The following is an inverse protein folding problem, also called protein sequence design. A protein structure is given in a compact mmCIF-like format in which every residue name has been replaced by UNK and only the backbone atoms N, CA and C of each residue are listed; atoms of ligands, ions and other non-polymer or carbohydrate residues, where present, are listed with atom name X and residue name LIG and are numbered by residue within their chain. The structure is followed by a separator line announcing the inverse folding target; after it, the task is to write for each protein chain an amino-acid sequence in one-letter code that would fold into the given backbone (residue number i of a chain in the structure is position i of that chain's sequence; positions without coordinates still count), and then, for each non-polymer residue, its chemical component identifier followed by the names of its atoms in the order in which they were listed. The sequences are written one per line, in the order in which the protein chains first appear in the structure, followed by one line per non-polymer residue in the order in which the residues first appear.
data_IF_166924427537
#
_entry.id   IF_166924427537
#
_cell.length_a   1.000
_cell.length_b   1.000
_cell.length_c   1.000
_cell.angle_alpha   90.00
_cell.angle_beta   90.00
_cell.angle_gamma   90.00
#
_symmetry.space_group_name_H-M   'P 1'
#
loop_
_entity.id
_entity.type
_entity.pdbx_description
1 polymer ?
#
# COMPACT_ATOMS: atom_id res chain seq x y z
N UNK A 1 31.74 -42.41 -34.79
CA UNK A 1 30.16 -41.58 -34.97
C UNK A 1 29.35 -41.38 -34.05
N UNK A 2 29.65 -42.29 -32.74
CA UNK A 2 28.32 -42.23 -31.44
C UNK A 2 28.68 -41.53 -30.32
N UNK A 3 30.08 -40.76 -29.93
CA UNK A 3 30.76 -39.96 -28.73
C UNK A 3 30.83 -38.72 -29.20
N UNK A 4 30.15 -38.40 -30.35
CA UNK A 4 30.38 -36.72 -30.92
C UNK A 4 28.89 -35.75 -30.34
N UNK A 5 27.93 -37.44 -30.61
CA UNK A 5 26.36 -36.67 -30.05
C UNK A 5 25.64 -36.08 -29.02
N UNK A 6 26.84 -37.37 -27.87
CA UNK A 6 26.78 -37.16 -26.22
C UNK A 6 26.80 -35.79 -25.92
N UNK A 7 28.08 -35.17 -26.26
CA UNK A 7 28.38 -33.83 -25.94
C UNK A 7 27.46 -32.91 -26.29
N UNK A 8 26.99 -33.02 -27.64
CA UNK A 8 25.90 -31.85 -28.06
C UNK A 8 24.74 -31.80 -27.02
N UNK A 9 23.90 -32.98 -26.85
CA UNK A 9 23.24 -33.14 -26.10
C UNK A 9 23.54 -32.80 -24.50
N UNK A 10 24.84 -32.73 -24.21
CA UNK A 10 25.07 -32.21 -22.51
C UNK A 10 25.04 -30.22 -22.75
N UNK A 11 25.00 -29.72 -24.14
CA UNK A 11 25.17 -28.49 -23.76
C UNK A 11 23.97 -27.69 -24.57
N UNK A 12 23.17 -28.34 -24.83
CA UNK A 12 21.48 -27.66 -24.63
C UNK A 12 20.62 -27.81 -23.57
N UNK A 13 21.19 -28.20 -22.59
CA UNK A 13 20.36 -28.20 -20.84
C UNK A 13 21.13 -27.37 -19.91
N UNK A 14 21.82 -25.89 -20.51
CA UNK A 14 21.28 -25.20 -19.83
C UNK A 14 20.15 -24.27 -20.19
N UNK A 15 19.25 -24.68 -19.57
CA UNK A 15 18.22 -24.16 -20.15
C UNK A 15 18.27 -22.41 -19.30
N UNK A 16 18.35 -21.42 -19.84
CA UNK A 16 18.67 -20.64 -19.16
C UNK A 16 17.25 -19.82 -18.34
N UNK A 17 17.29 -20.17 -16.97
CA UNK A 17 16.33 -19.89 -16.20
C UNK A 17 17.24 -18.61 -15.71
N UNK A 18 16.34 -17.67 -16.86
CA UNK A 18 16.03 -16.33 -16.54
C UNK A 18 15.44 -16.59 -15.38
N UNK A 19 15.69 -16.29 -14.32
CA UNK A 19 15.18 -15.29 -13.05
C UNK A 19 14.44 -14.71 -13.59
N UNK A 20 13.09 -14.57 -14.66
CA UNK A 20 12.64 -13.53 -14.39
C UNK A 20 11.82 -13.61 -13.29
N UNK A 21 11.86 -12.59 -11.93
CA UNK A 21 10.59 -12.10 -11.19
C UNK A 21 9.81 -11.88 -11.36
N UNK A 22 8.58 -12.53 -11.27
CA UNK A 22 7.40 -12.69 -11.36
C UNK A 22 7.10 -11.55 -10.74
N UNK A 23 6.36 -10.52 -11.01
CA UNK A 23 5.98 -8.96 -10.15
C UNK A 23 4.27 -9.95 -9.89
N UNK A 24 4.17 -9.77 -8.49
CA UNK A 24 3.02 -10.01 -7.38
C UNK A 24 2.00 -8.91 -7.77
N UNK A 25 1.20 -9.25 -8.05
CA UNK A 25 -0.22 -8.60 -8.33
C UNK A 25 -1.90 -8.62 -7.14
N UNK A 26 -1.43 -7.95 -6.34
CA UNK A 26 -2.53 -7.88 -5.38
C UNK A 26 -3.51 -6.85 -5.28
N UNK A 27 -4.89 -7.51 -5.34
CA UNK A 27 -6.15 -7.13 -6.11
C UNK A 27 -7.21 -6.64 -4.96
N UNK A 28 -7.81 -5.66 -5.09
CA UNK A 28 -8.78 -5.73 -3.52
C UNK A 28 -10.06 -5.07 -3.97
N UNK A 29 -11.00 -6.49 -3.62
CA UNK A 29 -12.45 -6.15 -3.64
C UNK A 29 -12.65 -6.00 -2.10
N UNK A 30 -14.41 -5.36 -1.59
CA UNK A 30 -15.02 -5.52 -0.32
C UNK A 30 -16.16 -5.99 -0.87
N UNK A 31 -16.55 -7.18 0.41
CA UNK A 31 -17.31 -7.60 0.83
C UNK A 31 -18.24 -7.70 1.76
N UNK A 32 -19.71 -7.33 2.16
CA UNK A 32 -20.35 -7.26 3.40
C UNK A 32 -21.68 -8.67 2.99
N UNK A 33 -21.43 -9.60 3.61
CA UNK A 33 -22.15 -10.72 3.82
C UNK A 33 -22.75 -11.28 2.30
N UNK A 34 -21.69 -11.13 1.19
CA UNK A 34 -21.94 -11.74 -0.21
C UNK A 34 -22.36 -10.59 -0.82
N UNK A 35 -22.45 -9.62 -0.27
CA UNK A 35 -22.73 -8.45 -1.14
C UNK A 35 -21.58 -7.52 -1.40
N UNK A 36 -20.81 -7.20 -2.92
CA UNK A 36 -19.87 -6.35 -3.14
C UNK A 36 -20.22 -4.74 -2.39
N UNK A 37 -19.14 -4.61 -1.54
CA UNK A 37 -18.73 -2.74 -1.54
C UNK A 37 -18.14 -2.03 -1.75
N UNK A 38 -18.12 -1.22 -2.45
CA UNK A 38 -17.63 -0.33 -3.20
C UNK A 38 -16.49 0.53 -1.90
N UNK A 39 -14.77 -0.08 -2.49
CA UNK A 39 -13.83 0.33 -1.89
C UNK A 39 -13.46 1.66 -1.72
N UNK A 40 -13.77 2.72 -1.08
CA UNK A 40 -12.90 4.59 -1.12
C UNK A 40 -11.63 4.44 -1.32
N UNK A 41 -10.72 3.54 0.17
CA UNK A 41 -9.24 3.19 -0.49
C UNK A 41 -8.59 2.07 0.11
N UNK A 42 -7.83 1.58 0.19
CA UNK A 42 -6.85 0.65 0.35
C UNK A 42 -5.63 0.78 0.57
N UNK A 43 -4.88 1.04 1.95
CA UNK A 43 -3.77 1.26 2.87
C UNK A 43 -3.24 -0.03 2.65
N UNK A 44 -1.73 0.07 2.19
CA UNK A 44 -1.00 -1.36 2.03
C UNK A 44 0.74 -0.81 3.10
N UNK A 45 0.76 -1.37 4.38
CA UNK A 45 1.87 -0.81 5.30
C UNK A 45 2.68 -2.30 5.47
N UNK A 46 3.90 -2.37 4.65
CA UNK A 46 4.89 -3.22 4.94
C UNK A 46 5.13 -3.50 6.86
N UNK A 47 5.20 -3.81 7.61
CA UNK A 47 5.02 -3.71 9.33
C UNK A 47 6.80 -4.79 9.22
N UNK A 48 7.10 -5.46 8.31
CA UNK A 48 8.66 -5.76 8.51
C UNK A 48 9.60 -5.21 8.34
N UNK A 49 9.52 -4.04 7.16
CA UNK A 49 10.12 -3.03 6.31
C UNK A 49 10.18 -1.84 6.90
N UNK A 50 8.67 -1.33 7.06
CA UNK A 50 7.95 -0.07 6.89
C UNK A 50 7.82 0.48 5.41
N UNK A 51 6.65 1.42 5.27
CA UNK A 51 6.50 2.00 4.49
C UNK A 51 5.02 1.84 4.17
N UNK A 52 4.86 2.82 3.05
CA UNK A 52 3.42 2.59 3.45
C UNK A 52 2.81 3.46 1.67
N UNK A 53 1.49 2.55 1.05
CA UNK A 53 1.33 2.51 -0.02
C UNK A 53 -0.23 2.77 -0.18
N UNK A 54 -1.25 3.86 -0.62
CA UNK A 54 -2.24 3.86 -1.08
C UNK A 54 -2.81 3.95 -2.28
N UNK A 55 -3.87 3.15 -2.27
CA UNK A 55 -4.74 2.70 -3.70
C UNK A 55 -6.21 3.52 -3.49
N UNK A 56 -6.40 3.93 -4.86
CA UNK A 56 -7.60 4.80 -4.88
C UNK A 56 -8.26 3.92 -6.25
N UNK A 57 -9.98 4.25 -6.06
CA UNK A 57 -10.50 3.79 -7.15
C UNK A 57 -10.38 4.78 -8.63
N UNK A 58 -10.50 4.07 -9.73
CA UNK A 58 -11.05 2.84 -9.91
C UNK A 58 -9.97 1.53 -9.76
N UNK A 59 -8.57 2.49 -9.53
CA UNK A 59 -7.88 0.69 -9.41
C UNK A 59 -7.09 0.76 -8.25
N UNK A 60 -7.51 -0.08 -7.61
CA UNK A 60 -7.50 -1.21 -5.94
C UNK A 60 -6.29 -1.81 -6.68
N UNK A 61 -5.74 -2.06 -7.87
CA UNK A 61 -4.28 -3.04 -7.81
C UNK A 61 -3.28 -2.61 -7.35
N UNK A 62 -2.29 -3.32 -6.45
CA UNK A 62 -1.05 -3.06 -6.33
C UNK A 62 -0.06 -4.01 -6.96
N UNK A 63 1.10 -3.77 -7.07
CA UNK A 63 2.09 -4.43 -7.91
C UNK A 63 3.28 -4.54 -7.44
N UNK A 64 3.83 -5.60 -6.61
CA UNK A 64 5.08 -5.62 -5.95
C UNK A 64 6.35 -6.33 -6.79
N UNK A 65 7.10 -5.64 -7.12
CA UNK A 65 8.63 -5.98 -7.97
C UNK A 65 9.42 -6.72 -6.85
N UNK A 66 9.86 -7.73 -7.48
CA UNK A 66 10.53 -8.99 -7.20
C UNK A 66 11.73 -8.94 -7.54
N UNK A 67 12.81 -7.98 -8.05
CA UNK A 67 14.11 -7.82 -8.80
C UNK A 67 15.25 -7.79 -7.69
N UNK A 68 15.92 -8.51 -7.70
CA UNK A 68 17.16 -8.52 -6.60
C UNK A 68 18.35 -7.26 -7.14
N UNK A 69 17.61 -6.07 -7.80
CA UNK A 69 18.62 -4.83 -8.10
C UNK A 69 17.82 -4.19 -6.76
N UNK A 70 19.01 -4.30 -6.04
CA UNK A 70 19.05 -2.88 -4.79
C UNK A 70 18.78 -1.82 -5.69
N UNK A 71 17.47 -1.34 -5.52
CA UNK A 71 16.87 0.27 -5.40
C UNK A 71 17.91 0.66 -4.47
N UNK A 72 19.38 1.47 -4.61
CA UNK A 72 19.80 2.25 -3.68
C UNK A 72 18.72 3.13 -2.82
N UNK A 73 18.49 2.78 -1.37
CA UNK A 73 18.44 3.17 -0.81
C UNK A 73 19.27 4.85 -0.58
N UNK A 74 18.92 5.38 -1.62
CA UNK A 74 18.93 6.87 -0.89
C UNK A 74 18.36 7.94 -0.78
N UNK A 75 18.25 7.87 1.15
CA UNK A 75 17.51 8.90 2.11
C UNK A 75 17.64 10.03 1.01
N UNK A 76 16.60 10.21 0.43
CA UNK A 76 17.04 11.82 -0.75
C UNK A 76 15.91 12.62 0.12
N UNK A 77 16.63 13.65 0.68
CA UNK A 77 15.79 15.12 1.05
C UNK A 77 14.88 15.54 0.10
N UNK A 78 13.70 16.61 0.00
CA UNK A 78 12.83 16.52 -0.51
C UNK A 78 13.26 17.14 -2.13
N UNK A 79 12.51 16.14 -2.81
CA UNK A 79 13.08 15.72 -4.40
C UNK A 79 12.13 16.70 -5.26
N UNK A 80 12.77 17.29 -5.88
CA UNK A 80 12.52 18.03 -7.51
C UNK A 80 10.96 17.48 -7.62
N UNK A 81 10.22 17.36 -7.86
CA UNK A 81 8.62 16.32 -8.72
C UNK A 81 7.98 16.98 -9.27
N UNK A 82 7.29 16.49 -10.27
CA UNK A 82 6.32 17.29 -11.32
C UNK A 82 5.26 16.13 -11.15
N UNK A 83 4.22 16.26 -10.80
CA UNK A 83 3.07 15.56 -10.96
C UNK A 83 2.32 15.22 -12.25
N UNK A 84 1.65 13.82 -12.34
CA UNK A 84 0.77 14.18 -13.76
C UNK A 84 -0.04 15.05 -13.53
N UNK A 85 -0.83 15.57 -14.63
CA UNK A 85 -1.48 16.72 -14.43
C UNK A 85 -3.12 16.30 -14.32
N UNK A 86 -3.69 16.70 -13.97
CA UNK A 86 -5.61 16.29 -13.32
C UNK A 86 -6.54 17.52 -13.71
N UNK A 87 -7.76 17.04 -15.05
CA UNK A 87 -7.91 15.90 -15.33
C UNK A 87 -6.78 15.81 -16.87
N UNK A 88 -6.50 14.17 -16.88
CA UNK A 88 -5.88 14.29 -18.03
C UNK A 88 -6.10 12.55 -18.59
N UNK A 89 -7.24 12.56 -19.78
CA UNK A 89 -7.27 13.61 -20.39
C UNK A 89 -7.85 15.17 -20.43
N UNK A 90 -7.92 15.94 -20.58
CA UNK A 90 -8.74 17.51 -20.78
C UNK A 90 -9.18 18.13 -21.77
N UNK A 91 -10.35 18.84 -21.42
CA UNK A 91 -11.14 19.67 -22.36
C UNK A 91 -10.35 20.76 -22.72
N UNK A 92 -10.86 21.93 -21.09
CA UNK A 92 -10.42 23.71 -21.37
C UNK A 92 -9.25 23.69 -20.60
N UNK A 93 -9.10 23.32 -19.58
CA UNK A 93 -7.79 23.31 -18.92
C UNK A 93 -7.45 22.06 -17.84
N UNK A 94 -6.38 21.97 -17.54
CA UNK A 94 -5.73 20.86 -16.38
C UNK A 94 -5.18 21.62 -15.61
N UNK A 95 -4.81 20.88 -14.35
CA UNK A 95 -3.68 21.70 -13.30
C UNK A 95 -2.59 20.48 -12.82
N UNK A 96 -1.43 21.13 -12.60
CA UNK A 96 -0.20 20.57 -12.48
C UNK A 96 0.08 20.94 -11.47
N UNK A 97 0.75 19.86 -10.47
CA UNK A 97 1.71 20.30 -9.16
C UNK A 97 3.35 19.90 -9.57
N UNK A 98 4.01 20.96 -8.72
CA UNK A 98 5.07 21.10 -8.89
C UNK A 98 5.70 21.00 -7.32
N UNK A 99 6.17 19.99 -7.08
CA UNK A 99 7.10 20.29 -5.57
C UNK A 99 8.15 20.63 -5.56
N UNK A 100 8.79 21.37 -5.27
CA UNK A 100 9.97 22.32 -5.16
C UNK A 100 10.54 22.43 -3.73
N UNK A 101 11.85 21.81 -3.39
CA UNK A 101 12.65 21.65 -2.55
C UNK A 101 13.12 22.96 -1.95
N UNK A 102 13.78 23.59 -2.66
CA UNK A 102 14.44 24.87 -1.86
C UNK A 102 14.14 26.04 -2.96
N UNK A 103 14.28 27.38 -2.14
CA UNK A 103 13.63 28.39 -3.55
C UNK A 103 14.97 28.85 -4.25
N UNK A 104 14.12 28.27 -5.53
CA UNK A 104 14.58 28.20 -6.80
C UNK A 104 14.25 29.17 -7.90
N UNK A 105 15.03 29.08 -9.25
CA UNK A 105 14.46 29.39 -10.28
C UNK A 105 13.96 28.65 -10.99
N UNK A 106 12.22 27.81 -11.53
CA UNK A 106 11.81 27.26 -11.65
C UNK A 106 11.82 27.51 -13.86
N UNK A 107 12.45 26.96 -14.35
CA UNK A 107 11.91 26.65 -15.46
C UNK A 107 10.98 25.81 -16.62
N UNK A 108 10.10 26.36 -16.87
CA UNK A 108 8.56 25.19 -17.63
C UNK A 108 8.40 25.69 -18.77
N UNK A 109 8.16 24.73 -19.41
CA UNK A 109 8.28 24.43 -20.86
C UNK A 109 7.11 23.89 -21.47
N UNK A 110 6.31 24.12 -22.04
CA UNK A 110 5.35 23.14 -23.04
C UNK A 110 6.10 23.16 -24.69
N UNK A 111 5.44 21.87 -24.74
CA UNK A 111 5.89 21.90 -26.03
C UNK A 111 5.06 20.31 -27.11
N UNK A 112 4.56 20.68 -28.11
CA UNK A 112 3.84 19.96 -29.03
C UNK A 112 4.71 18.40 -29.15
N UNK A 113 4.26 17.88 -29.92
CA UNK A 113 4.63 16.21 -30.45
C UNK A 113 5.71 16.17 -31.20
N UNK A 114 6.03 17.31 -32.04
CA UNK A 114 7.24 17.77 -32.95
C UNK A 114 8.63 18.43 -31.79
N UNK A 115 8.36 18.23 -30.96
CA UNK A 115 9.12 18.85 -29.67
C UNK A 115 9.63 20.50 -29.74
N UNK A 116 8.66 20.82 -30.30
CA UNK A 116 8.32 22.49 -30.67
C UNK A 116 7.71 23.41 -29.45
N UNK A 117 8.63 24.30 -29.08
CA UNK A 117 8.29 25.31 -27.51
C UNK A 117 7.30 25.55 -27.93
N UNK A 118 5.92 25.99 -27.23
CA UNK A 118 4.73 26.53 -27.52
C UNK A 118 4.26 27.83 -26.70
N UNK A 119 5.11 27.24 -25.78
CA UNK A 119 5.34 28.18 -24.24
C UNK A 119 6.72 28.27 -23.01
N UNK A 120 6.93 29.04 -23.23
CA UNK A 120 8.42 28.45 -21.97
C UNK A 120 7.56 30.11 -20.72
N UNK A 121 7.80 29.83 -19.55
CA UNK A 121 7.60 30.13 -18.37
C UNK A 121 8.76 30.29 -17.25
N UNK A 122 9.60 31.57 -16.57
CA UNK A 122 10.51 31.36 -15.75
C UNK A 122 9.81 31.57 -14.38
N UNK A 123 10.01 31.35 -13.34
CA UNK A 123 9.80 31.60 -11.76
C UNK A 123 10.28 31.20 -10.75
N UNK A 124 10.84 32.11 -10.14
CA UNK A 124 11.48 32.11 -8.83
C UNK A 124 10.49 31.30 -7.42
N UNK A 125 10.46 30.08 -7.59
CA UNK A 125 9.54 29.53 -6.13
C UNK A 125 9.73 29.15 -5.08
N UNK A 126 9.29 29.12 -3.87
CA UNK A 126 9.61 28.83 -2.35
C UNK A 126 9.72 27.45 -2.50
N UNK A 127 10.23 26.78 -1.32
CA UNK A 127 10.12 25.39 -1.13
C UNK A 127 8.60 25.27 -1.25
N UNK A 128 8.34 24.23 -0.77
CA UNK A 128 6.80 23.47 -1.05
C UNK A 128 5.95 23.21 -2.27
N UNK A 129 5.02 22.83 -2.74
CA UNK A 129 3.57 22.63 -3.73
C UNK A 129 3.16 23.35 -4.06
N UNK A 130 3.88 23.63 -5.71
CA UNK A 130 3.22 24.85 -6.43
C UNK A 130 1.70 24.11 -6.97
N UNK A 131 0.72 24.77 -7.29
CA UNK A 131 -0.15 24.64 -8.49
C UNK A 131 -0.28 25.73 -9.52
N UNK A 132 -0.20 25.01 -11.07
CA UNK A 132 0.09 25.84 -11.85
C UNK A 132 -1.33 25.12 -13.01
N UNK A 133 -2.01 26.65 -13.62
CA UNK A 133 -3.65 26.05 -14.27
C UNK A 133 -2.64 25.96 -15.43
N UNK A 134 -2.70 25.11 -16.19
CA UNK A 134 -2.42 24.97 -18.24
C UNK A 134 -3.83 25.03 -18.79
N UNK A 135 -3.83 26.11 -19.96
CA UNK A 135 -5.23 25.96 -20.62
C UNK A 135 -4.36 26.19 -22.22
N UNK A 136 -4.47 24.97 -23.01
CA UNK A 136 -4.22 24.06 -23.84
C UNK A 136 -4.34 25.15 -25.03
N UNK A 137 -3.67 25.14 -26.25
CA UNK A 137 -3.30 25.77 -27.43
C UNK A 137 -4.49 24.78 -28.04
N UNK A 138 -4.45 24.56 -29.49
CA UNK A 138 -5.03 23.84 -30.47
C UNK A 138 -4.16 22.50 -30.89
N UNK A 139 -3.80 22.20 -30.41
CA UNK A 139 -2.62 21.19 -30.01
C UNK A 139 -3.17 19.94 -29.12
N UNK A 140 -3.39 18.60 -29.60
CA UNK A 140 -4.00 17.16 -29.04
C UNK A 140 -3.01 16.72 -27.81
N UNK A 141 -1.56 16.90 -27.96
CA UNK A 141 -0.42 16.48 -27.17
C UNK A 141 -0.14 17.15 -26.82
N UNK A 142 0.49 17.37 -25.70
CA UNK A 142 1.50 18.11 -24.89
C UNK A 142 2.61 17.72 -23.99
N UNK A 143 3.69 18.01 -24.02
CA UNK A 143 4.92 17.85 -23.19
C UNK A 143 5.09 19.01 -22.23
N UNK A 144 4.73 18.93 -20.81
CA UNK A 144 5.11 20.11 -19.92
C UNK A 144 6.33 18.95 -19.21
N UNK A 145 7.35 20.11 -19.44
CA UNK A 145 9.13 19.97 -18.73
C UNK A 145 9.16 20.92 -17.91
N UNK A 146 9.31 20.98 -16.50
CA UNK A 146 9.91 21.82 -15.69
C UNK A 146 11.43 21.11 -15.44
N UNK A 147 12.19 22.37 -14.97
CA UNK A 147 13.57 21.89 -14.69
C UNK A 147 14.42 23.03 -13.64
N UNK A 148 14.84 22.85 -12.69
CA UNK A 148 15.41 23.56 -11.74
C UNK A 148 17.47 22.68 -11.35
N UNK A 149 18.15 23.64 -11.43
CA UNK A 149 19.36 22.96 -10.98
C UNK A 149 19.76 21.81 -11.37
N UNK A 150 19.65 21.62 -12.56
CA UNK A 150 20.00 20.52 -13.60
C UNK A 150 18.94 19.29 -13.69
N UNK A 151 17.72 19.43 -12.38
CA UNK A 151 16.91 18.45 -12.17
C UNK A 151 16.04 18.44 -13.30
N UNK A 152 15.45 17.72 -14.32
CA UNK A 152 14.52 17.81 -14.97
C UNK A 152 13.61 16.87 -15.14
N UNK A 153 12.08 17.08 -14.85
CA UNK A 153 11.13 16.08 -15.07
C UNK A 153 10.01 16.52 -16.51
N UNK A 154 9.51 15.65 -16.89
CA UNK A 154 8.96 15.98 -18.08
C UNK A 154 7.69 14.88 -18.32
N UNK A 155 5.99 15.51 -18.38
CA UNK A 155 4.75 15.05 -18.03
C UNK A 155 4.11 15.14 -19.89
N UNK A 156 3.71 14.04 -20.12
CA UNK A 156 2.63 14.05 -21.28
C UNK A 156 1.05 14.32 -20.66
N UNK A 157 0.76 15.06 -21.44
CA UNK A 157 -1.00 15.89 -21.27
C UNK A 157 -1.18 16.10 -22.40
N UNK A 158 -3.03 15.11 -22.28
CA UNK A 158 -3.67 14.69 -23.70
C UNK A 158 -5.06 15.61 -23.66
N UNK A 159 -5.03 16.32 -24.44
CA UNK A 159 -6.24 17.28 -24.64
C UNK A 159 -7.06 16.61 -25.99
N UNK A 160 -8.51 16.62 -24.93
CA UNK A 160 -9.64 15.99 -25.77
C UNK A 160 -10.32 17.17 -27.03
N UNK A 161 -10.04 18.41 -26.55
CA UNK A 161 -10.98 19.13 -27.36
C UNK A 161 -10.63 20.81 -26.49
N UNK A 162 -10.05 21.41 -27.47
CA UNK A 162 -9.09 22.72 -26.98
C UNK A 162 -9.83 23.83 -27.83
N UNK A 163 -10.73 25.01 -27.13
CA UNK A 163 -11.49 25.71 -28.24
C UNK A 163 -10.86 27.04 -28.95
N UNK A 164 -11.02 26.33 -29.96
CA UNK A 164 -10.60 27.14 -31.84
C UNK A 164 -10.02 28.23 -31.24
N UNK A 165 -8.76 29.22 -31.36
CA UNK A 165 -8.98 30.25 -30.83
C UNK A 165 -8.04 30.86 -29.70
N UNK A 166 -8.22 30.08 -28.66
CA UNK A 166 -8.12 30.17 -26.80
C UNK A 166 -6.23 29.82 -27.43
N UNK A 167 -5.96 30.90 -26.02
CA UNK A 167 -4.48 31.11 -26.70
C UNK A 167 -3.72 30.18 -25.55
N UNK A 168 -2.55 29.77 -25.70
CA UNK A 168 -2.41 28.48 -25.22
C UNK A 168 -1.45 29.76 -23.48
N UNK A 169 -1.65 28.96 -22.38
CA UNK A 169 -1.08 29.73 -21.31
C UNK A 169 -1.19 28.73 -20.05
N UNK A 170 0.68 29.01 -19.19
CA UNK A 170 0.33 28.69 -18.11
C UNK A 170 0.73 29.65 -16.78
N UNK A 171 -0.40 29.47 -16.04
CA UNK A 171 -0.42 30.75 -14.47
C UNK A 171 -0.32 29.38 -13.58
N UNK A 172 0.67 30.45 -12.83
CA UNK A 172 0.80 29.97 -11.55
C UNK A 172 -0.62 30.17 -10.65
N UNK A 173 -1.30 29.33 -10.01
CA UNK A 173 -2.89 29.18 -9.17
C UNK A 173 -2.53 29.24 -7.82
N UNK A 174 -1.65 29.73 -7.12
CA UNK A 174 -1.74 29.14 -5.88
C UNK A 174 -0.42 28.23 -4.97
N UNK A 175 -0.04 28.74 -4.00
CA UNK A 175 1.00 27.80 -3.26
C UNK A 175 0.19 27.15 -1.91
N UNK A 176 0.46 26.00 -1.99
CA UNK A 176 -0.42 25.41 -0.71
C UNK A 176 0.87 25.29 0.63
N UNK A 177 0.27 26.26 1.73
CA UNK A 177 1.24 26.24 2.53
C UNK A 177 1.16 25.20 3.59
N UNK A 178 2.49 25.17 4.37
CA UNK A 178 2.19 23.66 4.85
C UNK A 178 1.44 23.52 6.09
N UNK A 179 0.43 22.69 6.03
CA UNK A 179 -0.05 22.30 7.51
C UNK A 179 1.00 21.87 8.17
N UNK A 180 0.98 21.79 9.58
CA UNK A 180 1.92 20.83 10.48
C UNK A 180 1.96 19.57 10.18
N UNK A 181 3.37 19.09 10.20
CA UNK A 181 3.43 17.75 9.36
C UNK A 181 2.37 16.78 10.34
N UNK A 182 1.77 16.30 9.73
CA UNK A 182 1.39 14.85 9.40
C UNK A 182 1.95 14.26 8.27
N UNK A 183 3.04 13.24 8.76
CA UNK A 183 3.46 12.58 7.43
C UNK A 183 2.69 11.88 6.39
N UNK A 184 2.93 13.22 5.31
CA UNK A 184 2.31 13.19 3.80
C UNK A 184 2.81 12.08 3.57
N UNK A 185 2.08 10.97 3.40
CA UNK A 185 2.09 10.09 2.48
C UNK A 185 2.97 10.00 0.98
N UNK A 186 3.48 8.88 0.99
CA UNK A 186 4.88 8.84 0.19
C UNK A 186 4.22 7.92 -0.83
N UNK A 187 3.12 8.57 -1.67
CA UNK A 187 2.59 8.03 -3.46
C UNK A 187 3.55 8.20 -4.15
N UNK A 188 4.12 6.80 -5.01
CA UNK A 188 4.89 6.59 -5.96
C UNK A 188 6.24 6.75 -5.52
N UNK A 189 6.70 4.62 -5.26
CA UNK A 189 8.16 4.42 -5.36
C UNK A 189 8.15 3.18 -5.17
N UNK A 190 7.47 2.15 -5.30
CA UNK A 190 7.70 0.62 -4.62
C UNK A 190 7.58 0.62 -3.06
N UNK A 191 6.42 -0.32 -2.93
CA UNK A 191 6.14 -0.62 -1.20
C UNK A 191 7.18 -1.52 -1.17
N UNK A 192 8.50 -1.68 -0.24
CA UNK A 192 9.58 -2.23 -0.34
C UNK A 192 8.92 -3.06 0.08
N UNK A 193 9.48 -4.45 -0.44
CA UNK A 193 8.90 -6.11 -0.43
C UNK A 193 10.03 -6.53 -0.33
N UNK A 194 10.02 -7.25 0.44
CA UNK A 194 10.89 -8.85 0.39
C UNK A 194 10.21 -10.30 0.20
N UNK A 195 10.17 -11.65 -0.13
CA UNK A 195 9.35 -12.55 -0.24
C UNK A 195 9.39 -12.87 1.20
N UNK A 196 8.52 -13.27 1.75
CA UNK A 196 8.35 -13.31 3.64
C UNK A 196 8.04 -11.85 4.41
N UNK A 197 7.71 -10.72 3.81
CA UNK A 197 7.25 -9.53 4.32
C UNK A 197 5.55 -9.92 4.91
N UNK A 198 5.59 -9.28 5.79
CA UNK A 198 4.32 -8.79 6.64
C UNK A 198 3.49 -7.65 5.53
N UNK A 199 2.48 -7.73 5.22
CA UNK A 199 1.90 -6.86 4.97
C UNK A 199 0.56 -6.29 5.97
N UNK A 200 0.52 -5.28 6.25
CA UNK A 200 -1.33 -4.66 6.74
C UNK A 200 -1.61 -3.94 5.72
N UNK A 201 -2.69 -4.91 5.30
CA UNK A 201 -3.54 -3.60 4.65
C UNK A 201 -5.15 -3.58 4.90
N UNK A 202 -5.31 -2.44 5.03
CA UNK A 202 -6.34 -1.19 5.68
C UNK A 202 -7.37 -1.10 4.32
N UNK A 203 -8.57 -1.61 4.03
CA UNK A 203 -9.65 -1.13 3.68
C UNK A 203 -10.49 0.09 4.27
N UNK A 204 -10.85 1.18 3.30
CA UNK A 204 -12.30 1.72 3.72
C UNK A 204 -13.33 1.66 2.91
N UNK A 205 -14.69 1.94 3.49
CA UNK A 205 -15.13 2.19 2.88
C UNK A 205 -16.60 3.10 3.16
N UNK A 206 -17.52 2.93 2.62
CA UNK A 206 -19.13 3.78 3.96
C UNK A 206 -19.50 3.31 5.26
N UNK A 207 -18.99 1.57 5.05
CA UNK A 207 -19.27 0.76 5.96
C UNK A 207 -18.58 1.14 7.15
N UNK A 208 -17.30 1.46 6.87
CA UNK A 208 -16.28 1.62 7.99
C UNK A 208 -14.64 1.29 7.55
N UNK A 209 -13.81 0.83 8.13
CA UNK A 209 -13.05 -0.22 7.87
C UNK A 209 -12.57 -1.45 8.61
N UNK A 210 -12.02 -1.89 7.18
CA UNK A 210 -11.46 -3.49 7.63
C UNK A 210 -10.20 -3.63 6.95
N UNK A 211 -9.38 -4.62 7.54
CA UNK A 211 -7.93 -5.15 7.82
C UNK A 211 -7.67 -6.69 7.29
N UNK A 212 -6.74 -6.59 7.27
CA UNK A 212 -5.75 -7.59 7.52
C UNK A 212 -3.92 -7.86 7.01
N UNK A 213 -3.82 -8.91 7.65
CA UNK A 213 -1.86 -8.93 7.71
C UNK A 213 -2.01 -10.25 7.00
N UNK A 214 -0.74 -10.33 5.71
CA UNK A 214 -0.99 -11.13 4.95
C UNK A 214 0.69 -11.13 4.60
N UNK A 215 1.65 -12.16 3.85
CA UNK A 215 2.95 -12.28 3.42
C UNK A 215 2.27 -12.61 2.27
N UNK A 216 1.69 -12.12 1.28
CA UNK A 216 1.70 -11.98 -0.36
C UNK A 216 3.06 -13.26 -0.66
N UNK A 217 2.68 -14.57 -1.62
CA UNK A 217 3.57 -15.39 -2.14
C UNK A 217 3.54 -15.19 -3.58
N UNK A 218 2.24 -14.93 -3.70
CA UNK A 218 1.96 -14.79 -5.33
C UNK A 218 0.51 -13.54 -5.91
N UNK A 219 0.53 -13.65 -6.91
CA UNK A 219 -1.02 -12.72 -7.28
C UNK A 219 -1.84 -13.20 -6.77
N UNK A 220 -2.98 -12.40 -5.84
CA UNK A 220 -4.18 -12.96 -5.16
C UNK A 220 -4.96 -11.68 -5.12
N UNK A 221 -6.15 -11.78 -5.02
CA UNK A 221 -7.24 -11.35 -5.05
C UNK A 221 -7.83 -11.38 -3.42
N UNK A 222 -7.74 -9.85 -2.68
CA UNK A 222 -8.14 -9.92 -1.40
C UNK A 222 -9.17 -9.18 -1.34
N UNK A 223 -10.45 -9.84 -0.87
CA UNK A 223 -11.37 -9.77 -0.41
C UNK A 223 -11.67 -8.82 1.20
N UNK A 224 -12.09 -7.75 1.08
CA UNK A 224 -12.13 -6.93 2.24
C UNK A 224 -13.67 -7.34 2.85
N UNK A 225 -13.30 -7.97 4.52
CA UNK A 225 -14.67 -7.85 4.79
C UNK A 225 -15.47 -6.90 5.56
N UNK A 226 -16.41 -6.54 5.61
CA UNK A 226 -17.07 -5.95 6.20
C UNK A 226 -18.43 -6.19 7.45
N UNK A 227 -18.15 -7.01 7.01
CA UNK A 227 -19.54 -7.89 7.47
C UNK A 227 -18.70 -8.17 9.12
N UNK A 228 -19.66 -7.98 10.44
CA UNK A 228 -19.42 -7.88 11.45
C UNK A 228 -20.75 -9.40 11.60
N UNK A 229 -20.08 -9.67 13.34
CA UNK A 229 -20.74 -11.15 13.72
C UNK A 229 -21.32 -12.28 12.93
N UNK A 230 -20.46 -12.55 11.72
CA UNK A 230 -20.53 -13.16 11.16
C UNK A 230 -18.94 -14.31 11.46
N UNK A 231 -19.53 -15.56 11.27
CA UNK A 231 -18.44 -16.70 11.45
C UNK A 231 -16.77 -16.70 10.25
N UNK A 232 -16.17 -17.17 10.61
CA UNK A 232 -14.41 -17.08 9.25
C UNK A 232 -14.90 -18.14 8.66
N UNK A 233 -14.59 -17.21 7.16
CA UNK A 233 -14.58 -17.57 6.10
C UNK A 233 -13.88 -19.46 6.30
N UNK A 234 -14.00 -20.23 6.35
CA UNK A 234 -13.76 -21.69 6.14
C UNK A 234 -13.13 -22.01 7.71
N UNK A 235 -13.49 -21.34 8.80
CA UNK A 235 -12.94 -21.75 10.10
C UNK A 235 -14.20 -21.27 11.22
N UNK A 236 -15.86 -22.03 10.82
CA UNK A 236 -16.50 -21.93 11.72
C UNK A 236 -16.08 -21.84 13.14
N UNK A 237 -15.53 -22.90 13.55
CA UNK A 237 -15.19 -23.19 15.58
C UNK A 237 -13.76 -23.60 15.09
N UNK A 238 -13.13 -23.59 15.73
CA UNK A 238 -11.67 -23.89 16.49
C UNK A 238 -11.60 -24.55 17.67
N UNK A 239 -10.98 -26.23 17.63
CA UNK A 239 -10.35 -26.68 18.44
C UNK A 239 -8.96 -25.93 19.21
N UNK A 240 -8.71 -25.85 20.17
CA UNK A 240 -7.65 -25.53 21.28
C UNK A 240 -7.55 -25.66 22.52
N UNK A 241 -6.82 -26.50 22.97
CA UNK A 241 -6.72 -27.03 24.53
C UNK A 241 -7.65 -27.84 25.15
N UNK A 242 -7.87 -28.49 24.10
CA UNK A 242 -9.49 -29.22 24.36
C UNK A 242 -10.94 -28.58 24.31
N UNK A 243 -10.66 -27.37 24.00
CA UNK A 243 -12.04 -26.24 24.23
C UNK A 243 -12.52 -25.92 22.89
N UNK A 244 -13.88 -26.17 22.29
CA UNK A 244 -14.33 -25.48 21.47
C UNK A 244 -14.48 -24.25 21.06
N UNK A 245 -14.17 -23.33 20.74
CA UNK A 245 -14.34 -21.90 19.85
C UNK A 245 -14.76 -21.37 18.84
N UNK A 246 -15.87 -21.28 18.54
CA UNK A 246 -16.81 -20.04 17.53
C UNK A 246 -15.64 -18.63 17.40
N UNK A 247 -15.45 -18.87 15.98
CA UNK A 247 -14.49 -17.72 15.63
C UNK A 247 -16.15 -16.28 14.70
N UNK A 248 -15.56 -15.44 15.17
CA UNK A 248 -16.34 -14.21 14.78
C UNK A 248 -14.99 -12.83 13.67
N UNK A 249 -15.50 -12.84 12.86
CA UNK A 249 -15.12 -11.70 12.28
C UNK A 249 -15.42 -10.41 12.37
N UNK A 250 -14.00 -9.54 12.36
CA UNK A 250 -13.76 -7.91 13.21
C UNK A 250 -13.26 -7.69 12.30
N UNK A 251 -13.73 -6.48 11.52
CA UNK A 251 -12.50 -5.75 10.78
C UNK A 251 -11.47 -6.56 9.87
N UNK A 252 -11.99 -8.12 8.89
CA UNK A 252 -11.04 -8.49 8.40
C UNK A 252 -10.65 -9.64 8.94
N UNK A 253 -10.33 -9.73 10.24
CA UNK A 253 -9.83 -11.01 10.86
C UNK A 253 -10.73 -11.55 11.56
N UNK A 254 -9.81 -12.82 12.27
CA UNK A 254 -10.32 -13.86 12.87
C UNK A 254 -10.47 -13.82 14.43
N UNK A 255 -11.54 -14.04 14.84
CA UNK A 255 -11.38 -13.61 16.44
C UNK A 255 -12.16 -15.13 16.99
N UNK A 256 -11.61 -15.72 17.96
CA UNK A 256 -12.74 -16.36 18.84
C UNK A 256 -13.29 -15.20 19.60
N UNK A 257 -14.83 -16.33 19.43
CA UNK A 257 -15.89 -15.53 19.83
C UNK A 257 -16.18 -15.60 21.26
N UNK A 258 -15.93 -16.61 22.08
CA UNK A 258 -16.07 -16.99 23.63
C UNK A 258 -14.36 -16.43 24.05
N UNK A 259 -14.22 -15.98 25.11
CA UNK A 259 -13.13 -15.75 25.64
C UNK A 259 -12.07 -17.01 26.10
N UNK A 260 -11.23 -16.76 26.00
CA UNK A 260 -10.04 -17.46 26.42
C UNK A 260 -10.19 -18.44 27.71
N UNK A 261 -10.31 -20.05 27.75
CA UNK A 261 -10.38 -20.17 28.88
C UNK A 261 -9.48 -21.62 29.36
N UNK A 262 -8.46 -22.02 28.64
CA UNK A 262 -7.48 -22.99 28.47
C UNK A 262 -7.18 -23.02 29.90
N UNK A 263 -6.40 -24.10 30.17
CA UNK A 263 -5.33 -24.15 31.14
C UNK A 263 -5.57 -24.65 32.72
N UNK A 264 -5.11 -24.96 33.31
CA UNK A 264 -5.71 -24.93 35.07
C UNK A 264 -5.41 -23.97 36.04
N UNK A 265 -6.64 -23.16 36.38
CA UNK A 265 -6.24 -22.53 37.24
C UNK A 265 -5.55 -22.01 38.45
N UNK A 266 -4.73 -21.19 38.80
CA UNK A 266 -3.49 -20.91 39.88
C UNK A 266 -4.44 -19.87 40.83
N UNK A 267 -4.32 -19.65 42.13
CA UNK A 267 -4.81 -18.72 43.13
C UNK A 267 -4.02 -17.28 42.25
N UNK A 268 -4.79 -16.18 42.95
CA UNK A 268 -4.80 -15.15 42.61
C UNK A 268 -3.06 -14.46 43.64
N UNK A 269 -2.60 -15.37 44.59
CA UNK A 269 -1.59 -14.87 45.28
C UNK A 269 -0.08 -15.92 44.60
N UNK A 270 -0.41 -16.59 43.67
CA UNK A 270 0.51 -17.54 42.94
C UNK A 270 0.97 -17.11 41.76
N UNK A 271 1.70 -17.34 41.43
CA UNK A 271 2.64 -16.33 39.79
C UNK A 271 2.57 -17.48 38.79
N UNK A 272 2.17 -17.48 37.82
CA UNK A 272 2.09 -17.94 36.29
C UNK A 272 3.74 -18.32 36.08
N UNK A 273 4.53 -19.40 35.78
CA UNK A 273 5.69 -19.86 35.74
C UNK A 273 5.83 -20.83 34.29
N UNK A 274 6.91 -20.92 33.46
CA UNK A 274 7.36 -21.94 32.67
C UNK A 274 7.41 -23.19 33.07
N UNK A 275 6.50 -23.78 33.12
CA UNK A 275 6.42 -25.29 33.43
C UNK A 275 5.94 -26.12 32.92
N UNK A 276 5.43 -25.67 31.49
CA UNK A 276 4.87 -26.90 30.00
C UNK A 276 3.42 -26.93 30.45
N UNK A 277 3.14 -26.29 31.77
CA UNK A 277 1.03 -26.64 31.90
C UNK A 277 0.49 -25.19 31.79
N UNK A 278 -0.30 -24.71 30.53
CA UNK A 278 -0.77 -23.30 30.80
C UNK A 278 -1.40 -22.72 32.00
N UNK A 279 -1.26 -21.96 32.99
CA UNK A 279 -1.50 -21.63 33.89
C UNK A 279 -2.77 -20.19 33.90
N UNK A 280 -3.74 -20.12 34.08
CA UNK A 280 -4.62 -19.26 34.43
C UNK A 280 -5.36 -18.78 35.46
N UNK A 281 -5.47 -17.35 35.75
CA UNK A 281 -6.64 -16.72 36.67
C UNK A 281 -7.77 -16.57 36.67
N UNK A 282 -8.98 -17.17 37.56
CA UNK A 282 -9.73 -16.47 37.47
C UNK A 282 -10.31 -15.51 37.83
N UNK A 283 -11.41 -14.36 38.30
CA UNK A 283 -11.49 -13.35 38.58
C UNK A 283 -12.43 -13.90 39.76
N UNK A 284 -11.79 -13.65 40.69
CA UNK A 284 -12.30 -13.25 42.36
C UNK A 284 -11.70 -15.37 42.68
N UNK A 285 -10.81 -15.45 42.24
CA UNK A 285 -10.76 -16.97 42.46
C UNK A 285 -11.68 -18.46 42.24
N UNK A 286 -12.49 -17.71 41.20
CA UNK A 286 -14.05 -18.45 40.89
C UNK A 286 -13.38 -19.27 39.65
N UNK A 287 -13.79 -20.96 39.91
CA UNK A 287 -14.05 -21.40 38.34
C UNK A 287 -15.10 -21.23 37.36
N UNK A 288 -16.49 -21.03 38.15
CA UNK A 288 -17.48 -20.13 37.43
C UNK A 288 -17.64 -19.12 36.81
N UNK A 289 -16.41 -18.10 37.12
CA UNK A 289 -16.63 -16.53 36.48
C UNK A 289 -15.67 -16.93 35.75
N UNK A 290 -14.40 -17.79 35.21
CA UNK A 290 -13.80 -18.37 34.45
C UNK A 290 -14.50 -18.95 33.32
N UNK A 291 -15.40 -19.64 33.50
CA UNK A 291 -16.16 -20.36 32.23
C UNK A 291 -17.15 -19.10 31.92
N UNK A 292 -17.82 -18.30 32.46
CA UNK A 292 -18.50 -16.98 31.87
C UNK A 292 -17.75 -15.95 31.35
N UNK A 293 -16.38 -15.50 31.99
CA UNK A 293 -16.06 -14.48 31.37
C UNK A 293 -14.31 -14.68 31.27
N UNK A 294 -14.02 -16.30 30.89
CA UNK A 294 -12.94 -16.05 30.16
C UNK A 294 -11.57 -16.39 31.52
N UNK A 295 -10.22 -17.25 31.13
CA UNK A 295 -9.49 -17.06 31.86
C UNK A 295 -8.34 -15.68 31.69
N UNK A 296 -7.91 -15.33 32.91
CA UNK A 296 -6.65 -14.02 33.06
C UNK A 296 -5.31 -14.73 32.68
N UNK A 297 -4.52 -14.69 31.67
CA UNK A 297 -3.50 -14.76 31.76
C UNK A 297 -2.19 -13.28 31.43
N UNK A 298 -1.05 -13.70 32.20
CA UNK A 298 0.16 -13.18 31.85
C UNK A 298 0.50 -13.62 30.62
N UNK A 299 0.93 -12.06 29.84
CA UNK A 299 1.24 -12.05 28.79
C UNK A 299 2.34 -13.46 28.08
N UNK A 300 3.66 -13.36 28.96
CA UNK A 300 4.42 -14.64 28.80
C UNK A 300 4.20 -16.00 29.45
N UNK A 301 3.00 -16.24 30.03
CA UNK A 301 2.12 -17.63 29.98
C UNK A 301 1.44 -17.30 28.10
N UNK A 302 0.57 -16.65 28.55
CA UNK A 302 0.07 -16.69 26.45
C UNK A 302 1.42 -16.68 25.67
N UNK A 303 2.13 -16.05 25.44
CA UNK A 303 3.28 -16.35 24.87
C UNK A 303 4.32 -17.99 24.83
N UNK A 304 4.02 -18.59 25.82
CA UNK A 304 4.77 -19.69 25.61
C UNK A 304 6.18 -19.33 26.55
N UNK A 305 6.31 -18.06 26.91
CA UNK A 305 7.63 -17.85 27.07
C UNK A 305 8.50 -18.02 26.01
N UNK A 306 8.31 -17.95 24.94
CA UNK A 306 8.81 -17.95 23.69
C UNK A 306 9.48 -16.14 23.30
N UNK A 307 10.87 -15.87 23.21
CA UNK A 307 10.66 -14.45 23.08
C UNK A 307 10.97 -14.09 21.72
N UNK A 308 9.54 -12.60 21.44
CA UNK A 308 9.71 -11.87 19.58
C UNK A 308 10.91 -12.13 19.50
#
# INVERSE_FOLDING_TARGET
MKKALFILSMIVVILATSLMGQNIELSFTGDNNGQAVSLDSVIIRNVSQGGEVTLYPPDLTLTLIITGIESEIIKQNPVFKLHQNYPNPFKNKTSVQLHVPGTSLIKMIVSNLLGQNLLTSNKVLDAGTHTFLFTPGNEKCYFLTASCDGHTKTIKMLCNHGKAGQSISLGHSGQTVPYPSFKALQLLGELPFEMGDELLMIAYSELGGSGMVKSPEMSQEYIMQFAVNIACPGLDSLLYEDQLYHTIQVGGQCWMKENLNVGVMIMGNQTQTNNGTIEKYCYGNSTDLCNMRGGLFKWDELMQYCAI
#
